data_IF_428270353121
#
_entry.id   IF_428270353121
#
_cell.length_a   1.000
_cell.length_b   1.000
_cell.length_c   1.000
_cell.angle_alpha   90.00
_cell.angle_beta   90.00
_cell.angle_gamma   90.00
#
_symmetry.space_group_name_H-M   'P 1'
#
loop_
_entity.id
_entity.type
_entity.pdbx_description
1 polymer ?
#
# COMPACT_ATOMS: atom_id res chain seq x y z
N UNK A 1 -11.18 -14.26 -48.03
CA UNK A 1 -10.39 -13.37 -48.31
C UNK A 1 -10.62 -12.55 -48.95
N UNK A 2 -10.53 -11.46 -48.95
CA UNK A 2 -9.97 -10.36 -50.06
C UNK A 2 -8.47 -10.36 -49.93
N UNK A 3 -8.36 -10.48 -51.27
CA UNK A 3 -6.91 -10.44 -51.98
C UNK A 3 -5.99 -8.94 -51.81
N UNK A 4 -4.88 -8.57 -50.92
CA UNK A 4 -4.26 -7.54 -50.56
C UNK A 4 -3.69 -7.22 -49.18
N UNK A 5 -4.28 -7.89 -47.97
CA UNK A 5 -3.86 -8.10 -47.09
C UNK A 5 -2.68 -8.91 -46.15
N UNK A 6 -1.34 -8.32 -46.07
CA UNK A 6 -0.40 -9.12 -45.58
C UNK A 6 -0.90 -9.89 -44.28
N UNK A 7 -0.53 -11.05 -43.63
CA UNK A 7 -0.84 -11.65 -42.64
C UNK A 7 -0.67 -10.66 -41.51
N UNK A 8 1.03 -10.18 -41.80
CA UNK A 8 1.08 -9.27 -40.48
C UNK A 8 0.62 -7.66 -40.23
N UNK A 9 -0.66 -7.10 -40.76
CA UNK A 9 -1.22 -6.71 -40.52
C UNK A 9 -1.13 -5.22 -41.18
N UNK A 10 0.20 -5.11 -41.86
CA UNK A 10 0.32 -3.24 -42.46
C UNK A 10 0.98 -3.28 -43.79
N UNK A 11 0.44 -2.92 -44.53
CA UNK A 11 0.92 -2.60 -45.79
C UNK A 11 2.17 -1.90 -46.16
N UNK A 12 3.35 -1.75 -46.43
CA UNK A 12 4.51 -1.23 -46.67
C UNK A 12 4.19 -0.42 -48.10
N UNK A 13 4.04 0.75 -47.41
CA UNK A 13 4.37 2.28 -48.53
C UNK A 13 5.55 2.66 -48.55
N UNK A 14 5.66 2.67 -50.25
CA UNK A 14 7.63 2.63 -50.53
C UNK A 14 7.59 4.15 -50.10
N UNK A 15 7.20 5.60 -49.52
CA UNK A 15 7.48 6.66 -48.55
C UNK A 15 7.11 7.08 -47.88
N UNK A 16 7.86 5.67 -46.88
CA UNK A 16 7.87 6.35 -45.06
C UNK A 16 9.29 6.88 -44.84
N UNK A 17 9.35 8.33 -44.87
CA UNK A 17 10.46 8.97 -44.23
C UNK A 17 10.42 8.28 -42.85
N UNK A 18 12.02 7.94 -42.54
CA UNK A 18 12.46 7.23 -41.60
C UNK A 18 12.51 8.78 -40.64
N UNK A 19 11.03 8.79 -40.27
CA UNK A 19 11.12 9.86 -38.96
C UNK A 19 11.85 9.05 -37.58
N UNK A 20 13.14 9.19 -37.25
CA UNK A 20 13.81 8.55 -36.05
C UNK A 20 12.76 9.86 -35.07
N UNK A 21 11.58 8.26 -34.69
CA UNK A 21 11.32 8.81 -33.25
C UNK A 21 12.15 8.49 -32.23
N UNK A 22 13.07 9.31 -31.91
CA UNK A 22 13.53 9.91 -30.30
C UNK A 22 12.75 9.51 -29.02
N UNK A 23 12.30 8.59 -28.77
CA UNK A 23 11.43 7.98 -27.44
C UNK A 23 12.04 9.39 -26.25
N UNK A 24 11.22 10.49 -25.91
CA UNK A 24 11.57 11.49 -24.66
C UNK A 24 11.87 10.53 -23.48
N UNK A 25 13.66 10.50 -23.25
CA UNK A 25 13.85 10.08 -22.02
C UNK A 25 13.24 11.01 -20.72
N UNK A 26 12.45 10.71 -20.31
CA UNK A 26 11.99 10.86 -18.76
C UNK A 26 13.00 10.77 -18.02
N UNK A 27 13.95 11.82 -18.07
CA UNK A 27 15.19 12.05 -16.82
C UNK A 27 14.59 12.03 -15.58
N UNK A 28 14.04 11.67 -14.78
CA UNK A 28 13.31 11.75 -13.12
C UNK A 28 15.02 12.96 -12.44
N UNK A 29 14.73 13.98 -12.20
CA UNK A 29 15.35 14.67 -11.64
C UNK A 29 15.62 14.12 -10.11
N UNK A 30 17.30 13.30 -10.22
CA UNK A 30 17.77 12.91 -8.71
C UNK A 30 17.95 14.08 -7.87
N UNK A 31 17.09 14.55 -7.41
CA UNK A 31 17.43 15.49 -6.00
C UNK A 31 18.05 14.71 -5.35
N UNK A 32 19.58 15.12 -4.66
CA UNK A 32 20.54 14.75 -3.79
C UNK A 32 20.35 15.78 -2.75
N UNK A 33 19.63 14.82 -1.37
CA UNK A 33 19.39 15.60 -0.19
C UNK A 33 20.87 15.25 0.84
N UNK A 34 20.62 16.56 1.27
CA UNK A 34 21.36 16.38 2.65
C UNK A 34 21.38 15.50 3.60
N UNK A 35 22.26 15.01 4.42
CA UNK A 35 21.71 13.74 5.47
C UNK A 35 20.85 14.78 6.69
N UNK A 36 20.70 15.84 6.98
CA UNK A 36 19.84 16.50 8.20
C UNK A 36 18.54 16.67 7.05
N UNK A 37 18.57 16.97 5.65
CA UNK A 37 17.02 16.81 5.06
C UNK A 37 16.63 15.95 4.96
N UNK A 38 16.96 14.43 4.79
CA UNK A 38 16.87 13.08 5.22
C UNK A 38 16.03 12.59 6.01
N UNK A 39 16.89 13.32 7.47
CA UNK A 39 16.11 12.90 8.45
C UNK A 39 15.15 14.04 9.07
N UNK A 40 15.19 14.84 8.81
CA UNK A 40 13.82 15.62 8.91
C UNK A 40 12.68 15.30 8.55
N UNK A 41 12.85 14.68 7.21
CA UNK A 41 11.70 14.16 6.09
C UNK A 41 11.14 12.59 7.31
N UNK A 42 12.23 12.12 7.60
CA UNK A 42 12.17 10.96 8.37
C UNK A 42 11.33 11.08 9.50
N UNK A 43 11.62 11.74 10.27
CA UNK A 43 11.20 12.25 11.52
C UNK A 43 9.51 12.63 11.30
N UNK A 44 9.48 13.16 9.65
CA UNK A 44 8.09 13.88 9.87
C UNK A 44 6.98 13.03 9.26
N UNK A 45 7.81 12.02 8.51
CA UNK A 45 6.59 10.91 8.27
C UNK A 45 6.70 9.94 9.53
N UNK A 46 7.27 9.64 10.28
CA UNK A 46 6.82 8.89 11.67
C UNK A 46 6.11 9.69 12.48
N UNK A 47 5.74 10.60 12.34
CA UNK A 47 4.99 11.56 13.32
C UNK A 47 3.77 11.53 12.40
N UNK A 48 3.57 11.70 11.19
CA UNK A 48 2.40 11.28 10.73
C UNK A 48 1.98 9.64 10.48
N UNK A 49 3.14 9.07 10.35
CA UNK A 49 2.24 7.41 11.04
C UNK A 49 1.69 7.46 12.11
N UNK A 50 2.17 8.46 13.42
CA UNK A 50 1.41 7.67 14.58
C UNK A 50 0.62 9.05 14.19
N UNK A 51 -0.31 10.12 14.03
CA UNK A 51 -1.39 10.41 14.02
C UNK A 51 -2.68 9.75 13.24
N UNK A 52 -1.53 9.05 11.78
CA UNK A 52 -2.59 8.35 11.39
C UNK A 52 -3.31 7.29 11.97
N UNK A 53 -2.28 6.84 12.84
CA UNK A 53 -2.38 4.98 13.39
C UNK A 53 -3.36 5.76 14.32
N UNK A 54 -3.43 6.49 15.70
CA UNK A 54 -4.25 7.22 16.34
C UNK A 54 -5.80 7.52 15.86
N UNK A 55 -6.11 7.95 14.37
CA UNK A 55 -7.28 8.80 13.72
C UNK A 55 -8.10 7.35 13.33
N UNK A 56 -7.13 6.46 12.85
CA UNK A 56 -7.53 5.00 12.61
C UNK A 56 -8.17 4.06 13.86
N UNK A 57 -7.46 3.81 14.96
CA UNK A 57 -8.10 3.23 15.86
C UNK A 57 -9.16 4.30 16.62
N UNK A 58 -9.19 5.20 16.89
CA UNK A 58 -10.11 6.32 17.13
C UNK A 58 -11.56 5.74 15.69
N UNK A 59 -11.69 5.13 14.99
CA UNK A 59 -12.14 5.01 13.62
C UNK A 59 -12.45 6.61 13.07
N UNK A 60 -11.49 7.63 12.45
CA UNK A 60 -11.69 8.16 12.00
C UNK A 60 -11.59 8.49 10.90
N UNK A 61 -10.45 7.17 10.61
CA UNK A 61 -9.83 6.57 9.39
C UNK A 61 -10.95 5.56 8.98
N UNK A 62 -10.98 5.33 8.22
CA UNK A 62 -11.57 3.50 8.17
C UNK A 62 -10.54 2.45 7.92
N UNK A 63 -9.55 2.36 7.56
CA UNK A 63 -8.86 1.36 7.53
C UNK A 63 -7.18 2.39 7.29
N UNK A 64 -6.07 1.89 7.53
CA UNK A 64 -4.74 2.09 7.15
C UNK A 64 -3.50 1.60 6.92
N UNK A 65 -3.30 1.41 5.54
CA UNK A 65 -1.95 0.77 4.93
C UNK A 65 -0.70 1.77 5.18
N UNK A 66 -0.03 0.53 5.95
CA UNK A 66 1.20 0.80 6.56
C UNK A 66 2.84 0.20 5.47
N UNK A 67 3.17 0.81 4.71
CA UNK A 67 3.91 -0.19 3.83
C UNK A 67 5.98 0.93 3.64
N UNK A 68 7.09 0.43 3.69
CA UNK A 68 7.86 1.26 4.05
C UNK A 68 9.22 -0.21 3.76
N UNK A 69 10.59 -0.05 4.05
CA UNK A 69 11.49 -0.91 4.13
C UNK A 69 11.64 -1.55 5.41
N UNK A 70 11.97 -2.52 5.29
CA UNK A 70 12.44 -3.50 6.77
C UNK A 70 12.82 -3.04 8.03
N UNK A 71 13.26 -2.93 9.35
CA UNK A 71 14.00 -2.75 10.55
C UNK A 71 13.58 -1.03 10.67
N UNK A 72 12.87 -0.39 10.01
CA UNK A 72 12.73 1.01 10.46
C UNK A 72 11.57 1.33 11.86
N UNK A 73 10.94 -0.12 12.25
CA UNK A 73 10.25 0.38 13.35
C UNK A 73 8.65 0.67 13.17
N UNK A 74 8.58 0.84 11.94
CA UNK A 74 6.52 0.54 11.40
C UNK A 74 5.52 -0.16 12.26
N UNK A 75 6.06 -1.11 12.56
CA UNK A 75 4.82 -2.43 13.01
C UNK A 75 5.28 -2.10 14.52
N UNK A 76 6.21 -1.59 15.18
CA UNK A 76 6.81 -0.86 17.01
C UNK A 76 6.08 0.42 16.79
N UNK A 77 5.55 1.71 15.64
CA UNK A 77 4.86 2.91 16.17
C UNK A 77 3.51 2.40 16.41
N UNK A 78 2.81 1.15 15.36
CA UNK A 78 1.21 1.32 15.33
C UNK A 78 1.44 0.39 16.55
N UNK A 79 1.85 -0.62 16.54
CA UNK A 79 1.58 -1.58 18.07
C UNK A 79 1.51 -0.30 19.68
N UNK A 80 2.78 0.49 19.55
CA UNK A 80 2.71 1.48 20.50
C UNK A 80 1.22 2.63 20.79
N UNK A 81 0.57 2.45 19.68
CA UNK A 81 -0.09 3.69 19.75
C UNK A 81 -1.70 2.54 19.86
N UNK A 82 -1.74 1.77 19.21
CA UNK A 82 -2.93 0.29 20.15
C UNK A 82 -2.68 0.43 21.00
N UNK A 83 -1.43 0.04 21.59
CA UNK A 83 -1.79 0.07 23.29
C UNK A 83 -1.62 1.02 24.20
N UNK A 84 -1.67 2.03 23.79
CA UNK A 84 -2.19 3.48 24.52
C UNK A 84 -3.67 3.63 24.32
N UNK A 85 -4.74 3.03 23.24
CA UNK A 85 -5.55 2.74 23.02
C UNK A 85 -6.13 1.67 23.75
N UNK A 86 -5.85 0.42 23.92
CA UNK A 86 -6.23 -0.63 24.52
C UNK A 86 -6.07 -0.20 25.84
N UNK A 87 -5.11 0.61 26.68
CA UNK A 87 -5.42 1.62 27.92
C UNK A 87 -6.48 2.34 28.05
N UNK A 88 -7.42 3.23 26.93
CA UNK A 88 -8.39 4.23 26.68
C UNK A 88 -9.70 3.04 26.74
N UNK A 89 -9.28 1.31 26.64
CA UNK A 89 -10.83 0.73 26.50
C UNK A 89 -11.15 0.56 25.21
N UNK A 90 -10.40 0.39 23.86
CA UNK A 90 -10.15 0.03 23.12
C UNK A 90 -10.01 -1.64 22.96
N UNK A 91 -11.07 -2.33 21.76
CA UNK A 91 -10.48 -3.76 21.63
C UNK A 91 -9.83 -3.90 20.52
N UNK A 92 -7.98 -4.20 20.80
CA UNK A 92 -7.64 -4.28 19.08
C UNK A 92 -7.12 -5.77 19.18
N UNK A 93 -7.44 -5.94 17.51
CA UNK A 93 -7.32 -7.52 17.65
C UNK A 93 -5.68 -7.73 16.87
N UNK A 94 -5.18 -8.41 16.37
CA UNK A 94 -3.82 -8.42 16.20
C UNK A 94 -3.68 -10.04 15.32
N UNK A 95 -3.53 -9.76 14.12
CA UNK A 95 -2.84 -11.13 13.47
C UNK A 95 -1.82 -10.63 12.62
N UNK A 96 -0.87 -12.10 12.49
CA UNK A 96 -0.05 -11.96 12.29
C UNK A 96 0.49 -13.34 11.06
N UNK A 97 0.88 -12.66 10.57
CA UNK A 97 1.36 -13.74 9.17
C UNK A 97 -0.31 -14.51 8.16
N UNK A 98 -0.40 -15.55 7.96
CA UNK A 98 -1.44 -15.51 6.92
C UNK A 98 -3.12 -15.63 7.47
N UNK A 99 -4.11 -15.43 6.85
CA UNK A 99 -5.63 -15.34 6.92
C UNK A 99 -6.19 -15.99 5.66
N UNK A 100 -6.95 -17.23 5.67
CA UNK A 100 -7.59 -17.67 4.71
C UNK A 100 -8.81 -16.42 4.73
N UNK A 101 -9.89 -16.37 3.34
CA UNK A 101 -10.80 -15.35 3.21
C UNK A 101 -12.06 -15.66 3.89
N UNK A 102 -12.66 -16.99 4.34
CA UNK A 102 -13.46 -17.48 5.70
C UNK A 102 -13.21 -16.32 7.23
N UNK A 103 -12.01 -16.62 7.36
CA UNK A 103 -11.27 -16.08 9.12
C UNK A 103 -11.29 -14.44 8.68
N UNK A 104 -10.62 -14.16 7.23
CA UNK A 104 -10.72 -12.66 7.39
C UNK A 104 -12.13 -12.18 7.41
N UNK A 105 -12.90 -12.67 6.69
CA UNK A 105 -14.89 -12.37 6.90
C UNK A 105 -15.48 -12.40 8.34
N UNK A 106 -14.94 -13.54 9.03
CA UNK A 106 -15.40 -13.42 10.63
C UNK A 106 -14.51 -12.36 10.93
N UNK A 107 -13.57 -12.61 10.93
CA UNK A 107 -12.43 -11.25 12.08
C UNK A 107 -13.35 -10.28 11.68
N UNK A 108 -13.52 -9.53 10.41
CA UNK A 108 -14.07 -8.19 10.07
C UNK A 108 -15.40 -8.30 10.89
N UNK A 109 -16.08 -9.07 11.03
CA UNK A 109 -17.85 -9.21 11.35
C UNK A 109 -17.37 -8.82 12.90
N UNK A 110 -16.44 -9.55 13.42
CA UNK A 110 -16.69 -9.33 15.01
C UNK A 110 -15.55 -8.45 15.33
N UNK A 111 -15.08 -7.45 14.66
CA UNK A 111 -14.20 -6.79 15.00
C UNK A 111 -15.31 -5.28 14.73
N UNK A 112 -16.55 -5.53 13.98
CA UNK A 112 -17.54 -4.29 13.20
C UNK A 112 -17.64 -3.60 14.74
N UNK A 113 -17.46 -3.92 15.96
CA UNK A 113 -18.39 -3.05 16.92
C UNK A 113 -17.31 -1.31 17.08
N UNK A 114 -17.95 -0.43 17.34
CA UNK A 114 -17.15 0.73 17.91
C UNK A 114 -16.19 0.12 19.28
N UNK A 115 -15.06 0.99 18.52
CA UNK A 115 -13.88 1.15 19.50
C UNK A 115 -13.01 -0.68 19.27
N UNK A 116 -13.60 -1.08 18.26
CA UNK A 116 -13.07 -2.47 17.88
C UNK A 116 -11.81 -2.15 16.55
N UNK A 117 -10.57 -2.48 16.87
CA UNK A 117 -9.61 -2.39 15.97
C UNK A 117 -9.08 -3.51 15.47
N UNK A 118 -8.74 -4.11 14.17
CA UNK A 118 -8.09 -5.00 13.68
C UNK A 118 -6.43 -4.80 12.94
N UNK A 119 -5.40 -5.04 13.26
CA UNK A 119 -4.21 -5.12 12.99
C UNK A 119 -4.29 -6.09 11.93
N UNK A 120 -3.27 -6.01 10.86
CA UNK A 120 -2.61 -7.13 10.43
C UNK A 120 -1.40 -6.43 10.37
N UNK A 121 -0.27 -7.18 10.77
CA UNK A 121 1.41 -7.21 10.74
C UNK A 121 2.11 -8.54 9.86
N UNK A 122 2.77 -8.33 8.60
CA UNK A 122 3.35 -9.32 8.11
C UNK A 122 2.54 -10.24 7.49
N UNK A 123 1.39 -9.62 7.13
CA UNK A 123 -0.03 -10.03 6.16
C UNK A 123 0.37 -9.88 4.92
N UNK A 124 1.20 -10.19 3.78
CA UNK A 124 1.52 -10.00 2.43
C UNK A 124 0.51 -11.01 1.73
N UNK A 125 0.33 -11.93 2.35
CA UNK A 125 -0.60 -12.93 1.66
C UNK A 125 -2.15 -12.76 1.51
N UNK A 126 -2.93 -11.69 2.26
CA UNK A 126 -3.97 -11.27 2.39
C UNK A 126 -4.43 -10.90 1.03
N UNK A 127 -3.11 -10.08 0.15
CA UNK A 127 -3.05 -9.56 -0.98
C UNK A 127 -2.97 -10.01 -2.07
N UNK A 128 -2.37 -11.63 -1.63
CA UNK A 128 -2.48 -12.75 -3.05
C UNK A 128 -3.50 -13.43 -3.94
N UNK A 129 -4.46 -13.04 -2.83
CA UNK A 129 -5.69 -13.85 -3.02
C UNK A 129 -7.11 -12.77 -3.51
N UNK A 130 -7.31 -12.97 -4.72
CA UNK A 130 -8.46 -12.29 -5.26
C UNK A 130 -9.60 -12.06 -4.16
N UNK A 131 -10.19 -13.32 -3.91
CA UNK A 131 -11.22 -13.29 -2.76
C UNK A 131 -11.07 -12.30 -1.42
N UNK A 132 -10.24 -12.54 -0.56
CA UNK A 132 -9.67 -11.89 0.64
C UNK A 132 -9.27 -10.12 0.17
N UNK A 133 -9.16 -9.85 -1.23
CA UNK A 133 -8.79 -8.33 -1.47
C UNK A 133 -10.18 -7.43 -2.01
N UNK A 134 -11.56 -8.54 -2.31
CA UNK A 134 -12.36 -8.02 -2.46
C UNK A 134 -12.90 -7.84 -0.82
N UNK A 135 -12.50 -8.26 0.19
CA UNK A 135 -13.59 -8.16 1.12
C UNK A 135 -13.42 -6.78 2.04
#
# INVERSE_FOLDING_TARGET
>A
MPRGVPKAGFRRTKNRVGVNFHQPQFVRPTKVESVAEIEAKLKDRFDALEIMSEATGKGINRALIVSGPAGLGKSYTVEAKMAELEKQGHHILYIKGYVRPLALYKLLYETRHKNCVLVFDDSDSIFHDDVSMNL
#
